data_IF_516435005714
#
_entry.id   IF_516435005714
#
_cell.length_a   1.000
_cell.length_b   1.000
_cell.length_c   1.000
_cell.angle_alpha   90.00
_cell.angle_beta   90.00
_cell.angle_gamma   90.00
#
_symmetry.space_group_name_H-M   'P 1'
#
loop_
_entity.id
_entity.type
_entity.pdbx_description
1 polymer ?
#
# COMPACT_ATOMS: atom_id res chain seq x y z
N UNK A 1 -19.86 18.27 20.92
CA UNK A 1 -18.22 18.21 19.82
C UNK A 1 -18.68 17.41 18.78
N UNK A 2 -19.47 17.39 18.36
CA UNK A 2 -19.97 16.65 16.98
C UNK A 2 -20.71 17.58 15.86
N UNK A 3 -20.81 18.36 16.41
CA UNK A 3 -21.71 19.79 15.28
C UNK A 3 -20.51 20.91 14.79
N UNK A 4 -19.90 21.23 15.00
CA UNK A 4 -18.85 22.42 14.88
C UNK A 4 -18.19 22.29 13.20
N UNK A 5 -18.54 20.85 12.53
CA UNK A 5 -17.61 21.19 11.39
C UNK A 5 -18.49 19.92 10.10
N UNK A 6 -20.15 20.47 10.45
CA UNK A 6 -20.70 19.36 9.73
C UNK A 6 -21.19 20.08 8.27
N UNK A 7 -21.14 19.37 7.40
CA UNK A 7 -21.09 20.23 5.89
C UNK A 7 -22.35 18.92 5.51
N UNK A 8 -23.25 19.69 4.50
CA UNK A 8 -24.40 19.18 3.90
C UNK A 8 -25.62 18.29 4.45
N UNK A 9 -26.11 17.58 3.66
CA UNK A 9 -27.58 16.14 4.33
C UNK A 9 -26.52 15.08 4.88
N UNK A 10 -27.09 14.21 5.79
CA UNK A 10 -26.90 13.36 6.32
C UNK A 10 -27.97 12.30 5.99
N UNK A 11 -27.35 11.49 5.31
CA UNK A 11 -27.96 9.80 4.89
C UNK A 11 -27.88 9.06 6.31
N UNK A 12 -29.28 8.49 6.27
CA UNK A 12 -29.92 7.56 7.25
C UNK A 12 -30.01 6.18 5.88
N UNK A 13 -29.07 5.15 6.58
CA UNK A 13 -29.07 3.99 5.62
C UNK A 13 -29.49 2.51 6.15
N UNK A 14 -30.54 1.79 5.85
CA UNK A 14 -30.94 0.50 6.43
C UNK A 14 -30.00 -0.64 5.71
N UNK A 15 -28.81 -0.98 6.54
CA UNK A 15 -28.04 -2.47 5.35
C UNK A 15 -27.85 -3.68 6.79
N UNK A 16 -28.28 -4.99 6.11
CA UNK A 16 -28.31 -6.23 6.79
C UNK A 16 -28.34 -6.38 7.92
N UNK A 17 -29.95 -5.74 8.46
CA UNK A 17 -30.41 -5.31 9.63
C UNK A 17 -30.29 -4.60 10.41
N UNK A 18 -29.01 -3.54 10.43
CA UNK A 18 -28.74 -2.36 11.00
C UNK A 18 -29.09 -1.12 10.56
N UNK A 19 -29.07 0.34 10.95
CA UNK A 19 -29.37 1.27 10.65
C UNK A 19 -27.67 2.07 10.92
N UNK A 20 -27.65 2.74 9.47
CA UNK A 20 -26.09 3.64 9.51
C UNK A 20 -26.62 4.94 8.92
N UNK A 21 -26.18 5.37 10.27
CA UNK A 21 -26.17 7.51 9.90
C UNK A 21 -24.72 7.67 8.98
N UNK A 22 -24.39 8.19 8.08
CA UNK A 22 -23.89 8.57 7.09
C UNK A 22 -23.95 10.36 7.25
N UNK A 23 -22.70 11.14 8.42
CA UNK A 23 -22.82 12.38 8.02
C UNK A 23 -21.51 13.10 7.27
N UNK A 24 -21.50 13.90 6.86
CA UNK A 24 -20.37 14.50 6.37
C UNK A 24 -19.46 15.34 6.82
N UNK A 25 -18.63 15.53 7.13
CA UNK A 25 -17.85 16.89 7.88
C UNK A 25 -16.88 17.03 7.67
N UNK A 26 -16.16 18.32 7.60
CA UNK A 26 -15.20 18.95 7.44
C UNK A 26 -13.95 18.57 8.28
N UNK A 27 -12.87 17.99 8.16
CA UNK A 27 -11.86 17.83 8.62
C UNK A 27 -10.61 18.52 8.17
N UNK A 28 -10.68 19.52 9.12
CA UNK A 28 -8.88 20.56 8.48
C UNK A 28 -8.09 19.05 8.26
N UNK A 29 -7.51 19.42 6.66
CA UNK A 29 -6.19 18.67 6.89
C UNK A 29 -5.17 19.44 6.90
N UNK A 30 -4.35 18.85 7.52
CA UNK A 30 -2.77 19.16 8.17
C UNK A 30 -1.92 19.34 7.05
N UNK A 31 -0.98 20.12 6.59
CA UNK A 31 -0.03 20.62 6.01
C UNK A 31 1.43 19.59 5.53
N UNK A 32 1.14 18.91 4.53
CA UNK A 32 2.26 18.17 4.20
C UNK A 32 3.82 18.60 5.44
N UNK A 33 4.05 17.77 6.20
CA UNK A 33 5.38 17.70 6.73
C UNK A 33 6.41 16.99 5.98
N UNK A 34 7.63 18.05 5.90
CA UNK A 34 9.24 17.59 5.08
C UNK A 34 9.56 16.76 5.56
N UNK A 35 9.93 15.86 5.00
CA UNK A 35 9.85 13.93 5.38
C UNK A 35 11.31 14.27 5.77
N UNK A 36 12.05 14.79 7.20
CA UNK A 36 13.21 15.12 7.43
C UNK A 36 14.42 13.76 7.74
N UNK A 37 13.59 12.52 7.59
CA UNK A 37 14.26 11.23 8.01
C UNK A 37 13.95 10.89 6.76
N UNK A 38 13.91 11.70 5.44
CA UNK A 38 14.06 10.71 4.32
C UNK A 38 12.47 10.07 3.88
N UNK A 39 12.38 8.48 3.27
CA UNK A 39 11.32 8.24 2.63
C UNK A 39 11.58 6.73 3.78
N UNK A 40 10.01 6.51 3.90
CA UNK A 40 9.72 5.07 4.75
C UNK A 40 9.31 4.43 3.32
N UNK A 41 9.81 3.49 1.96
CA UNK A 41 9.91 2.53 1.27
C UNK A 41 9.17 1.04 1.62
N UNK A 42 7.72 0.84 1.01
CA UNK A 42 6.76 -0.32 1.22
C UNK A 42 6.47 -0.94 -0.02
N UNK A 43 7.11 -2.01 -0.26
CA UNK A 43 6.96 -3.01 -1.21
C UNK A 43 5.46 -3.96 -1.05
N UNK A 44 4.20 -3.52 -1.55
CA UNK A 44 2.83 -4.49 -1.61
C UNK A 44 3.23 -5.72 -2.69
N UNK A 45 3.04 -6.64 -1.72
CA UNK A 45 3.24 -8.12 -2.50
C UNK A 45 2.02 -9.05 -2.09
N UNK A 46 1.98 -10.01 -2.65
CA UNK A 46 0.61 -11.83 -2.70
C UNK A 46 1.02 -12.22 -1.54
N UNK A 47 2.46 -12.58 -1.07
CA UNK A 47 2.87 -13.57 -0.43
C UNK A 47 3.32 -12.50 1.09
N UNK A 48 3.67 -12.04 0.64
CA UNK A 48 3.94 -10.35 1.83
C UNK A 48 3.01 -9.59 1.35
N UNK A 49 2.13 -8.99 2.57
CA UNK A 49 1.08 -8.23 1.88
C UNK A 49 1.70 -6.99 2.28
N UNK A 50 2.75 -6.25 2.84
CA UNK A 50 3.69 -5.24 2.11
C UNK A 50 5.33 -5.62 3.68
N UNK A 51 5.95 -4.97 2.94
CA UNK A 51 7.39 -5.40 3.09
C UNK A 51 7.99 -3.85 3.46
N UNK A 52 8.19 -3.16 4.48
CA UNK A 52 8.81 -2.26 4.66
C UNK A 52 10.39 -2.09 4.60
N UNK A 53 11.18 -0.69 3.94
CA UNK A 53 12.77 -0.43 4.00
C UNK A 53 13.29 -0.86 5.22
N UNK A 54 12.99 -1.02 6.29
CA UNK A 54 13.27 -1.15 7.73
C UNK A 54 13.74 -2.79 8.22
N UNK A 55 12.49 -3.73 6.81
CA UNK A 55 12.55 -4.81 7.55
C UNK A 55 11.18 -5.50 7.68
N UNK A 56 10.67 -5.01 8.02
CA UNK A 56 8.99 -5.34 9.09
C UNK A 56 8.53 -6.12 7.80
N UNK A 57 8.02 -7.21 8.21
CA UNK A 57 7.64 -8.19 6.87
C UNK A 57 5.59 -8.26 7.73
N UNK A 58 4.64 -7.85 6.66
CA UNK A 58 3.18 -7.90 7.30
C UNK A 58 3.08 -9.44 6.10
N UNK A 59 2.95 -10.30 7.08
CA UNK A 59 2.73 -11.75 6.11
C UNK A 59 1.54 -11.85 5.57
N UNK A 60 0.83 -12.22 4.98
CA UNK A 60 -0.29 -12.33 4.00
C UNK A 60 -0.98 -14.12 3.91
N UNK A 61 0.26 -14.76 4.96
CA UNK A 61 -0.50 -16.18 4.47
C UNK A 61 -1.56 -16.34 4.97
N UNK A 62 -2.06 -15.70 6.55
CA UNK A 62 -3.25 -16.24 6.81
C UNK A 62 -4.46 -15.41 6.01
N UNK A 63 -3.82 -14.81 5.34
CA UNK A 63 -5.19 -14.03 4.35
C UNK A 63 -5.38 -14.88 3.22
N UNK A 64 -4.14 -15.03 2.36
CA UNK A 64 -4.44 -16.32 1.66
C UNK A 64 -4.82 -17.92 1.97
N UNK A 65 -4.68 -18.39 3.41
CA UNK A 65 -5.67 -19.34 3.60
C UNK A 65 -6.85 -19.08 3.79
N UNK A 66 -7.65 -17.76 4.13
CA UNK A 66 -9.15 -18.06 4.20
C UNK A 66 -9.38 -17.51 2.53
N UNK A 67 -8.49 -16.99 1.81
CA UNK A 67 -8.87 -16.94 0.42
C UNK A 67 -9.04 -17.90 -0.31
N UNK A 68 -8.03 -19.16 0.34
CA UNK A 68 -8.08 -20.26 -1.11
C UNK A 68 -9.32 -21.13 -0.14
N UNK A 69 -9.55 -21.21 0.90
CA UNK A 69 -10.94 -22.17 1.88
C UNK A 69 -12.10 -21.76 1.18
N UNK A 70 -12.51 -19.93 1.38
CA UNK A 70 -13.36 -19.52 0.59
C UNK A 70 -13.57 -19.66 -0.58
N UNK A 71 -12.59 -20.05 -1.63
CA UNK A 71 -12.73 -20.00 -2.99
C UNK A 71 -12.97 -21.51 -3.42
N UNK A 72 -12.63 -22.82 -2.99
CA UNK A 72 -13.30 -24.06 -2.41
C UNK A 72 -14.62 -24.08 -2.60
N UNK A 73 -15.03 -23.26 -1.17
CA UNK A 73 -16.37 -23.22 -0.76
C UNK A 73 -17.01 -22.82 -1.93
N UNK A 74 -16.74 -21.19 -2.30
CA UNK A 74 -17.73 -20.49 -3.55
C UNK A 74 -17.50 -21.53 -4.86
N UNK A 75 -16.89 -22.17 -5.26
CA UNK A 75 -16.73 -23.15 -6.33
C UNK A 75 -18.16 -24.43 -6.10
N UNK A 76 -17.72 -24.90 -5.06
CA UNK A 76 -19.15 -25.92 -4.65
C UNK A 76 -20.47 -25.35 -4.44
N UNK A 77 -20.46 -24.26 -3.55
CA UNK A 77 -21.92 -23.40 -3.78
C UNK A 77 -22.33 -23.08 -5.17
N UNK A 78 -21.48 -22.30 -6.17
CA UNK A 78 -22.03 -22.37 -7.48
C UNK A 78 -22.24 -23.59 -8.28
N UNK A 79 -21.82 -24.71 -7.93
CA UNK A 79 -22.12 -25.88 -8.72
C UNK A 79 -23.56 -25.77 -7.71
N UNK A 80 -23.79 -26.39 -6.63
CA UNK A 80 -25.41 -26.52 -6.33
C UNK A 80 -26.26 -25.73 -7.03
N UNK A 81 -26.20 -24.52 -7.52
CA UNK A 81 -27.15 -23.42 -8.08
C UNK A 81 -28.03 -23.25 -7.18
N UNK A 82 -28.78 -23.67 -6.50
CA UNK A 82 -30.21 -23.45 -5.45
C UNK A 82 -30.09 -22.16 -5.34
N UNK A 83 -30.90 -21.24 -3.98
CA UNK A 83 -31.73 -20.54 -3.52
C UNK A 83 -30.56 -20.40 -2.26
N UNK A 84 -30.50 -21.33 -1.45
CA UNK A 84 -29.75 -21.41 -0.25
C UNK A 84 -28.18 -21.20 -0.13
N UNK A 85 -27.81 -22.34 -1.53
CA UNK A 85 -26.42 -21.65 -2.03
C UNK A 85 -25.66 -20.33 -2.49
N UNK A 86 -27.25 -19.94 -3.31
CA UNK A 86 -26.92 -18.12 -3.41
C UNK A 86 -26.80 -17.33 -2.45
N UNK A 87 -27.51 -17.97 -1.65
CA UNK A 87 -27.55 -16.92 0.04
C UNK A 87 -26.30 -16.82 0.83
N UNK A 88 -25.49 -18.58 1.30
CA UNK A 88 -24.62 -18.76 1.60
C UNK A 88 -23.59 -17.76 0.78
N UNK A 89 -23.47 -18.13 -0.86
CA UNK A 89 -22.04 -17.09 -1.50
C UNK A 89 -22.12 -15.62 -1.02
N UNK A 90 -23.35 -15.16 -1.33
CA UNK A 90 -23.61 -14.22 -0.28
C UNK A 90 -22.51 -13.51 0.74
N UNK A 91 -22.90 -14.47 1.85
CA UNK A 91 -22.41 -14.32 2.69
C UNK A 91 -21.05 -14.03 3.33
N UNK A 92 -20.33 -15.46 2.72
CA UNK A 92 -19.13 -15.67 2.14
C UNK A 92 -18.51 -14.48 1.96
N UNK A 93 -18.77 -14.29 0.64
CA UNK A 93 -17.97 -13.08 -0.09
C UNK A 93 -18.38 -11.85 0.70
N UNK A 94 -18.81 -11.09 1.71
CA UNK A 94 -19.27 -10.47 2.46
C UNK A 94 -18.20 -10.21 3.81
N UNK A 95 -17.87 -11.49 4.15
CA UNK A 95 -17.23 -11.76 5.15
C UNK A 95 -15.84 -11.43 4.50
N UNK A 96 -15.50 -12.06 3.69
CA UNK A 96 -13.97 -12.10 3.16
C UNK A 96 -13.62 -10.87 2.74
N UNK A 97 -14.81 -10.15 2.49
CA UNK A 97 -14.33 -8.79 1.92
C UNK A 97 -14.33 -8.17 2.78
N UNK A 98 -14.90 -7.76 4.20
CA UNK A 98 -14.62 -7.65 5.76
C UNK A 98 -12.84 -7.65 6.52
N UNK A 99 -13.40 -9.24 5.88
CA UNK A 99 -11.85 -9.87 6.86
C UNK A 99 -10.34 -8.79 5.69
N UNK A 100 -10.46 -8.67 4.61
CA UNK A 100 -9.47 -8.30 4.02
C UNK A 100 -9.65 -6.99 4.34
N UNK A 101 -10.42 -5.89 3.87
CA UNK A 101 -10.62 -4.18 4.46
C UNK A 101 -10.30 -3.91 6.15
N UNK A 102 -10.38 -4.81 7.50
CA UNK A 102 -9.83 -4.96 8.67
C UNK A 102 -8.39 -5.36 8.72
N UNK A 103 -7.46 -6.03 7.55
CA UNK A 103 -6.72 -6.43 7.19
C UNK A 103 -5.49 -5.38 7.20
N UNK A 104 -6.48 -4.91 6.11
CA UNK A 104 -5.80 -3.57 5.16
C UNK A 104 -5.58 -2.34 6.14
N UNK A 105 -6.60 -1.73 6.72
CA UNK A 105 -6.68 -1.29 7.93
C UNK A 105 -5.94 -1.19 9.37
N UNK A 106 -5.41 -2.48 9.72
CA UNK A 106 -4.17 -2.38 10.58
C UNK A 106 -3.03 -2.34 10.35
N UNK A 107 -2.37 -3.19 9.14
CA UNK A 107 -1.16 -2.99 7.93
C UNK A 107 -0.89 -1.00 7.69
N UNK A 108 -1.79 -0.77 6.91
CA UNK A 108 -2.15 0.62 6.59
C UNK A 108 -1.83 1.58 8.23
N UNK A 109 -2.50 1.56 9.14
CA UNK A 109 -1.97 2.17 10.33
C UNK A 109 -0.95 1.79 11.30
N UNK A 110 -0.45 0.78 11.29
CA UNK A 110 0.83 0.31 11.40
C UNK A 110 1.97 1.34 10.68
N UNK A 111 2.22 1.04 9.30
CA UNK A 111 3.09 1.73 8.53
C UNK A 111 3.10 3.42 9.01
N UNK A 112 1.46 4.22 8.59
CA UNK A 112 1.48 5.05 8.82
C UNK A 112 2.37 5.77 10.37
N UNK A 113 1.38 4.98 11.02
CA UNK A 113 2.66 4.97 13.07
C UNK A 113 4.05 5.18 12.76
N UNK A 114 4.68 4.59 12.11
CA UNK A 114 5.72 4.10 12.31
C UNK A 114 6.46 5.51 10.83
N UNK A 115 6.04 5.75 10.01
CA UNK A 115 6.60 7.09 9.07
C UNK A 115 6.65 7.82 10.11
N UNK A 116 5.52 7.97 10.79
CA UNK A 116 5.21 9.50 11.51
C UNK A 116 5.82 9.48 12.84
N UNK A 117 6.30 9.00 13.71
CA UNK A 117 7.27 8.03 14.45
C UNK A 117 8.40 8.64 14.27
N UNK A 118 9.20 8.06 12.91
CA UNK A 118 10.55 8.46 12.02
C UNK A 118 10.39 9.66 11.16
N UNK A 119 9.53 10.32 11.29
CA UNK A 119 9.75 11.31 10.37
C UNK A 119 10.30 11.60 9.06
N UNK A 120 9.66 10.56 8.86
CA UNK A 120 9.93 10.00 7.13
C UNK A 120 8.02 10.46 6.38
N UNK A 121 8.45 10.54 4.82
CA UNK A 121 7.70 10.35 4.40
C UNK A 121 7.15 8.89 3.53
N UNK A 122 5.99 8.41 3.02
CA UNK A 122 5.98 7.17 3.26
C UNK A 122 5.98 7.03 0.74
N UNK A 123 7.23 5.85 0.61
CA UNK A 123 7.16 6.00 -0.39
C UNK A 123 6.57 4.31 -1.37
N UNK A 124 5.74 4.62 -1.90
CA UNK A 124 5.18 3.48 -2.86
C UNK A 124 5.19 3.07 -4.24
N UNK A 125 4.82 2.08 -4.86
CA UNK A 125 5.24 1.72 -5.78
C UNK A 125 3.91 1.94 -6.83
N UNK A 126 3.93 2.69 -7.53
CA UNK A 126 2.69 3.44 -9.08
C UNK A 126 2.48 1.87 -9.47
N UNK A 127 1.57 1.19 -8.88
CA UNK A 127 0.76 -0.47 -9.61
C UNK A 127 0.04 0.30 -10.31
N UNK A 128 -0.15 1.42 -10.57
CA UNK A 128 -1.26 2.05 -12.12
C UNK A 128 -1.03 1.00 -13.24
N UNK A 129 -2.14 0.27 -13.62
CA UNK A 129 -2.06 -0.43 -15.18
C UNK A 129 -1.70 -1.84 -15.09
N UNK A 130 -0.85 -2.56 -13.56
CA UNK A 130 -0.21 -3.30 -13.16
C UNK A 130 -1.23 -4.80 -14.33
N UNK A 131 -2.26 -5.00 -13.51
CA UNK A 131 -2.95 -5.69 -14.46
C UNK A 131 -3.38 -5.88 -16.25
N UNK A 132 -2.88 -4.91 -16.35
CA UNK A 132 -2.75 -5.06 -18.04
C UNK A 132 -1.88 -5.22 -18.42
N UNK A 133 -0.32 -4.82 -17.60
CA UNK A 133 1.03 -5.27 -18.19
C UNK A 133 1.74 -6.33 -17.80
N UNK A 134 1.10 -7.34 -16.42
CA UNK A 134 1.70 -8.25 -16.24
C UNK A 134 0.69 -9.65 -17.09
N UNK A 135 1.98 -10.31 -17.36
CA UNK A 135 1.16 -11.61 -18.42
C UNK A 135 1.46 -12.60 -17.43
N UNK A 136 0.21 -13.27 -16.54
CA UNK A 136 0.18 -14.03 -15.56
C UNK A 136 -0.44 -15.59 -16.08
N UNK A 137 0.20 -16.80 -15.16
CA UNK A 137 -0.53 -17.51 -16.20
C UNK A 137 -2.13 -17.95 -15.02
N UNK A 138 -2.55 -18.53 -15.16
CA UNK A 138 -4.63 -18.47 -14.26
C UNK A 138 -4.26 -18.60 -13.17
N UNK A 139 -3.19 -19.01 -12.02
CA UNK A 139 -3.77 -19.05 -10.90
C UNK A 139 -3.15 -17.99 -10.06
N UNK A 140 -2.46 -17.22 -11.04
CA UNK A 140 -1.63 -15.83 -10.24
C UNK A 140 -2.60 -15.09 -10.25
N UNK A 141 -3.19 -14.94 -12.37
CA UNK A 141 -3.98 -14.08 -12.39
C UNK A 141 -4.96 -14.24 -11.23
N UNK A 142 -5.82 -15.09 -11.12
CA UNK A 142 -6.90 -15.42 -9.96
C UNK A 142 -6.58 -14.26 -8.80
N UNK A 143 -5.25 -14.61 -8.23
CA UNK A 143 -4.67 -14.05 -6.67
C UNK A 143 -4.12 -12.28 -6.88
N UNK A 144 -3.59 -11.95 -7.83
CA UNK A 144 -3.32 -10.81 -8.50
C UNK A 144 -5.09 -9.71 -8.57
N UNK A 145 -5.63 -10.79 -8.93
CA UNK A 145 -7.01 -10.11 -9.12
C UNK A 145 -7.94 -9.58 -8.06
N UNK A 146 -7.57 -11.18 -6.96
CA UNK A 146 -8.16 -11.11 -6.07
C UNK A 146 -7.94 -9.73 -5.13
N UNK A 147 -6.80 -9.71 -4.95
CA UNK A 147 -5.90 -8.72 -3.83
C UNK A 147 -5.80 -7.59 -4.22
N UNK A 148 -6.38 -6.75 -3.29
CA UNK A 148 -6.83 -5.53 -3.23
C UNK A 148 -5.41 -4.31 -2.25
N UNK A 149 -4.40 -4.19 -3.97
CA UNK A 149 -3.23 -3.54 -3.50
C UNK A 149 -3.62 -1.99 -3.44
N UNK A 150 -4.33 -1.60 -4.42
CA UNK A 150 -4.75 -0.27 -4.59
C UNK A 150 -5.72 0.18 -3.41
N UNK A 151 -6.64 -1.18 -2.49
CA UNK A 151 -6.98 -0.88 -1.10
C UNK A 151 -6.15 -0.32 -0.38
N UNK A 152 -5.15 -1.20 -0.29
CA UNK A 152 -3.95 -1.20 0.57
C UNK A 152 -3.28 0.46 0.47
N UNK A 153 -3.02 0.30 -0.55
CA UNK A 153 -2.44 1.71 -0.63
C UNK A 153 -3.09 2.85 -0.76
N UNK A 154 -4.67 2.74 -1.26
CA UNK A 154 -5.33 3.93 -0.97
C UNK A 154 -5.84 4.43 0.76
N UNK A 155 -5.47 2.95 1.48
CA UNK A 155 -5.38 3.03 3.07
C UNK A 155 -4.00 3.92 3.75
N UNK A 156 -2.99 4.01 2.99
CA UNK A 156 -2.21 4.12 3.68
C UNK A 156 -1.83 6.11 3.02
N UNK A 157 -2.15 6.43 1.89
CA UNK A 157 -2.64 7.58 1.14
C UNK A 157 -3.41 8.45 2.26
N UNK A 158 -4.65 7.96 2.65
CA UNK A 158 -5.69 8.78 3.49
C UNK A 158 -5.35 8.82 5.02
N UNK A 159 -4.48 7.81 5.32
CA UNK A 159 -3.81 7.86 6.58
C UNK A 159 -3.09 8.54 6.67
N UNK A 160 -1.97 8.43 5.91
CA UNK A 160 -1.09 9.34 5.70
C UNK A 160 -1.17 10.94 5.49
N UNK A 161 -2.09 11.41 4.48
CA UNK A 161 -2.58 12.67 4.42
C UNK A 161 -2.95 13.28 6.01
N UNK A 162 -4.15 12.35 6.86
CA UNK A 162 -4.80 12.81 7.47
C UNK A 162 -3.93 12.99 9.10
N UNK A 163 -2.54 12.20 8.30
CA UNK A 163 -1.35 12.59 9.52
C UNK A 163 -0.11 13.75 9.04
N UNK A 164 -0.69 14.73 8.04
CA UNK A 164 0.42 15.48 7.72
C UNK A 164 1.76 14.71 6.87
N UNK A 165 1.72 13.26 6.33
CA UNK A 165 2.88 12.78 6.03
C UNK A 165 2.40 12.27 4.15
N UNK A 166 3.44 12.81 3.49
CA UNK A 166 3.44 12.95 2.34
C UNK A 166 3.87 11.44 1.44
N UNK A 167 3.12 11.34 0.49
CA UNK A 167 3.20 10.09 -0.08
C UNK A 167 3.92 10.21 -1.62
N UNK A 168 4.66 9.74 -1.77
CA UNK A 168 5.20 9.41 -3.20
C UNK A 168 4.43 8.13 -4.04
N UNK A 169 4.89 8.38 -5.22
CA UNK A 169 4.32 7.04 -5.99
C UNK A 169 5.81 6.94 -6.66
N UNK A 170 6.50 5.76 -6.85
CA UNK A 170 7.69 5.38 -7.59
C UNK A 170 7.48 5.04 -9.08
N UNK A 171 8.39 4.48 -9.45
CA UNK A 171 7.97 3.46 -10.66
C UNK A 171 8.62 2.36 -10.53
N UNK A 172 7.97 0.96 -10.97
CA UNK A 172 8.20 0.35 -10.32
C UNK A 172 9.23 -0.70 -10.94
N UNK A 173 9.92 0.11 -12.34
CA UNK A 173 10.66 -0.76 -13.13
C UNK A 173 11.77 -1.46 -12.30
N UNK A 174 12.30 -2.15 -12.63
CA UNK A 174 13.26 -3.08 -11.91
C UNK A 174 13.94 -3.26 -10.09
N UNK A 175 13.21 -2.25 -9.50
CA UNK A 175 12.99 -2.48 -7.50
C UNK A 175 13.23 -3.36 -7.04
N UNK A 176 12.88 -4.67 -7.79
CA UNK A 176 12.81 -6.11 -7.46
C UNK A 176 14.21 -6.82 -7.91
N UNK A 177 14.93 -6.42 -8.65
CA UNK A 177 15.96 -6.91 -9.66
C UNK A 177 17.60 -5.90 -9.66
N UNK A 178 17.37 -4.78 -8.96
CA UNK A 178 18.24 -3.64 -8.28
C UNK A 178 18.54 -3.99 -6.75
N UNK A 179 20.14 -3.82 -6.58
CA UNK A 179 20.54 -3.77 -5.62
C UNK A 179 20.75 -2.74 -4.70
N UNK A 180 20.07 -2.69 -3.72
CA UNK A 180 19.87 -1.43 -2.85
C UNK A 180 21.43 -1.22 -2.02
N UNK A 181 22.48 -1.61 -2.57
CA UNK A 181 23.80 -1.70 -1.80
C UNK A 181 24.59 -0.86 -2.89
N UNK A 182 24.60 -1.41 -4.13
CA UNK A 182 25.60 -1.18 -5.39
C UNK A 182 25.00 -0.53 -6.27
N UNK A 183 23.73 -0.49 -6.94
CA UNK A 183 22.54 -0.49 -7.95
C UNK A 183 23.05 -1.12 -9.10
N UNK A 184 23.95 -2.17 -8.74
CA UNK A 184 23.67 -2.89 -10.06
C UNK A 184 22.16 -3.88 -10.37
N UNK A 185 21.77 -4.01 -11.57
CA UNK A 185 20.63 -4.55 -11.92
C UNK A 185 20.64 -5.52 -12.63
N UNK A 186 19.84 -6.86 -12.07
CA UNK A 186 20.18 -8.08 -12.88
C UNK A 186 19.20 -8.81 -12.25
N UNK A 187 18.76 -9.94 -13.51
CA UNK A 187 17.53 -10.82 -12.83
C UNK A 187 18.08 -11.84 -12.30
N UNK A 188 19.63 -12.05 -12.06
CA UNK A 188 19.99 -12.96 -11.22
C UNK A 188 20.31 -12.72 -9.93
N UNK A 189 20.23 -11.79 -9.43
CA UNK A 189 20.40 -11.04 -8.09
C UNK A 189 19.22 -11.93 -7.25
N UNK A 190 18.72 -12.27 -8.01
CA UNK A 190 17.13 -12.60 -7.52
C UNK A 190 16.56 -14.19 -7.73
N UNK A 191 17.85 -15.43 -7.10
CA UNK A 191 17.59 -16.46 -7.49
C UNK A 191 16.04 -17.47 -7.30
N UNK A 192 15.66 -16.84 -6.64
CA UNK A 192 13.85 -17.13 -5.56
C UNK A 192 13.05 -15.85 -5.36
N UNK A 193 11.81 -16.29 -4.80
CA UNK A 193 11.00 -15.35 -4.67
C UNK A 193 11.51 -14.95 -3.27
N UNK A 194 11.97 -14.97 -2.69
CA UNK A 194 12.48 -14.64 -1.01
C UNK A 194 13.93 -13.87 -0.77
N UNK A 195 14.46 -14.76 -1.66
CA UNK A 195 16.50 -14.51 -1.34
C UNK A 195 16.68 -13.28 -2.65
N UNK A 196 17.17 -12.27 -2.48
CA UNK A 196 18.20 -11.49 -3.15
C UNK A 196 19.60 -11.75 -2.60
N UNK A 197 20.52 -11.69 -3.28
CA UNK A 197 22.26 -12.06 -3.94
C UNK A 197 22.52 -10.71 -4.88
N UNK A 198 23.29 -10.23 -4.91
CA UNK A 198 23.92 -9.03 -5.66
C UNK A 198 24.97 -9.97 -6.47
N UNK A 199 24.70 -10.36 -7.57
CA UNK A 199 26.22 -10.95 -8.51
C UNK A 199 26.79 -9.83 -8.54
N UNK A 200 27.30 -8.79 -8.36
CA UNK A 200 28.40 -7.87 -8.08
C UNK A 200 28.80 -7.44 -7.16
N UNK A 201 28.55 -7.10 -5.79
CA UNK A 201 28.63 -6.84 -4.44
C UNK A 201 28.69 -7.89 -3.60
N UNK A 202 27.69 -9.11 -3.62
CA UNK A 202 27.73 -10.17 -2.41
C UNK A 202 26.73 -9.61 -1.75
N UNK A 203 26.08 -8.71 -1.95
CA UNK A 203 25.20 -8.17 -1.03
C UNK A 203 24.21 -9.11 -0.85
N UNK A 204 23.36 -9.82 0.48
CA UNK A 204 22.58 -10.56 0.63
C UNK A 204 21.26 -10.02 1.52
N UNK A 205 20.03 -9.92 1.45
CA UNK A 205 18.58 -9.56 1.93
C UNK A 205 17.78 -10.40 1.22
N UNK A 206 17.06 -10.38 2.25
CA UNK A 206 15.33 -11.04 1.76
C UNK A 206 14.74 -9.52 0.55
N UNK A 207 14.50 -10.57 -0.51
CA UNK A 207 13.82 -10.04 -1.73
C UNK A 207 13.31 -8.08 -1.43
N UNK A 208 12.19 -8.86 -0.55
CA UNK A 208 11.00 -7.54 -0.54
C UNK A 208 11.63 -6.33 0.42
N UNK A 209 12.53 -6.77 0.94
CA UNK A 209 13.04 -5.79 2.04
C UNK A 209 14.11 -4.84 0.56
N UNK A 210 15.03 -5.25 0.34
CA UNK A 210 15.78 -4.67 -0.76
C UNK A 210 15.04 -4.02 -1.93
N UNK A 211 14.07 -4.68 -2.76
CA UNK A 211 13.00 -3.71 -3.04
C UNK A 211 12.40 -2.38 -2.50
N UNK A 212 12.00 -2.53 -1.30
CA UNK A 212 11.41 -1.36 -0.20
C UNK A 212 12.37 -0.56 -0.20
N UNK A 213 14.04 -1.06 0.06
CA UNK A 213 14.66 -0.20 0.06
C UNK A 213 14.96 1.19 -1.29
N UNK A 214 15.09 0.30 -2.20
CA UNK A 214 15.17 1.08 -3.34
C UNK A 214 14.03 1.55 -3.92
N UNK A 215 12.47 1.68 -3.18
CA UNK A 215 11.40 2.30 -2.99
C UNK A 215 11.53 3.58 -2.29
N UNK A 216 12.63 3.45 -1.28
CA UNK A 216 12.50 4.62 -0.57
C UNK A 216 13.88 5.19 -1.27
N UNK A 217 14.89 4.84 -1.55
CA UNK A 217 16.11 5.57 -2.21
C UNK A 217 15.23 6.44 -3.45
N UNK A 218 14.75 6.01 -4.37
CA UNK A 218 14.08 6.60 -5.48
C UNK A 218 12.87 7.50 -5.27
N UNK A 219 12.27 7.51 -3.89
CA UNK A 219 11.68 8.87 -3.40
C UNK A 219 12.28 9.91 -3.00
N UNK A 220 13.83 9.57 -2.29
CA UNK A 220 14.22 10.34 -1.65
C UNK A 220 15.20 11.30 -3.11
N UNK A 221 15.76 10.25 -3.87
CA UNK A 221 16.13 11.08 -5.25
C UNK A 221 14.93 12.26 -6.00
N UNK A 222 13.81 11.48 -6.06
CA UNK A 222 12.78 12.00 -6.97
C UNK A 222 11.81 13.44 -5.42
N UNK A 223 12.00 13.15 -4.90
CA UNK A 223 11.84 14.14 -3.85
C UNK A 223 12.52 15.65 -3.93
N UNK A 224 13.71 15.29 -3.86
CA UNK A 224 15.03 16.14 -4.48
C UNK A 224 14.93 17.06 -5.80
N UNK A 225 14.81 16.68 -6.29
CA UNK A 225 14.36 17.00 -7.45
C UNK A 225 13.25 17.80 -8.16
N UNK A 226 11.83 17.79 -6.98
CA UNK A 226 10.79 18.50 -7.46
C UNK A 226 11.07 19.41 -6.14
N UNK A 227 11.21 19.50 -5.67
CA UNK A 227 12.06 20.47 -4.07
C UNK A 227 12.71 21.48 -4.11
N UNK A 228 13.54 21.03 -4.99
CA UNK A 228 14.98 21.65 -5.24
C UNK A 228 14.65 23.23 -6.20
N UNK A 229 13.29 23.16 -6.68
CA UNK A 229 13.23 24.30 -7.46
C UNK A 229 12.66 25.00 -6.38
N UNK A 230 11.61 25.10 -5.91
CA UNK A 230 10.98 25.52 -4.65
C UNK A 230 12.10 26.56 -3.56
N UNK A 231 13.54 26.16 -3.33
CA UNK A 231 14.21 26.86 -2.89
C UNK A 231 15.28 27.62 -3.48
N UNK A 232 15.02 27.83 -4.85
CA UNK A 232 15.17 28.80 -5.58
C UNK A 232 14.63 29.92 -5.99
N UNK A 233 13.45 29.96 -5.36
CA UNK A 233 12.72 31.11 -5.51
C UNK A 233 12.33 32.00 -4.44
N UNK A 234 13.20 31.91 -3.58
CA UNK A 234 13.11 32.73 -2.10
C UNK A 234 13.74 33.75 -2.53
N UNK A 235 13.14 35.48 -2.46
CA UNK A 235 14.04 36.38 -2.79
C UNK A 235 14.77 37.45 -1.81
N UNK A 236 16.13 36.88 -1.93
CA UNK A 236 16.71 37.34 -0.64
C UNK A 236 16.58 38.78 0.03
N UNK A 237 16.26 38.81 1.14
CA UNK A 237 15.43 40.25 1.36
C UNK A 237 16.71 41.02 1.40
N UNK A 238 16.68 42.18 0.41
CA UNK A 238 17.12 43.53 0.15
C UNK A 238 17.75 43.97 1.35
N UNK A 239 19.42 43.70 1.62
CA UNK A 239 19.69 44.28 2.80
C UNK A 239 19.53 46.57 2.42
N UNK A 240 18.96 47.00 3.42
CA UNK A 240 18.77 48.21 2.84
C UNK A 240 20.21 48.64 3.99
N UNK A 241 20.93 49.50 3.47
CA UNK A 241 21.45 50.65 4.15
C UNK A 241 21.08 51.96 4.63
#
# INVERSE_FOLDING_TARGET
MLTDHRRGESDLVYRGGNWYLYATRDVPEPEPTHPTGGFFGVDLGIANIATTSDGAVHAGKHLNQVRHRNRRLRKRLQQKGTKSAKRLLRKVSGREKRFAADTNHRVSKTIVTEAQRTSRGIALEDLGGIRERVRLRKPQRVTLHSWSFAQLGTYIAYKAKRAGIPVTYVDPGYTSQQCSGCGHTSRKNRPDQATFVCTSCGFAEHADVNAARNIAARAVAGWAVSHAADDATEPTPARCG
#
